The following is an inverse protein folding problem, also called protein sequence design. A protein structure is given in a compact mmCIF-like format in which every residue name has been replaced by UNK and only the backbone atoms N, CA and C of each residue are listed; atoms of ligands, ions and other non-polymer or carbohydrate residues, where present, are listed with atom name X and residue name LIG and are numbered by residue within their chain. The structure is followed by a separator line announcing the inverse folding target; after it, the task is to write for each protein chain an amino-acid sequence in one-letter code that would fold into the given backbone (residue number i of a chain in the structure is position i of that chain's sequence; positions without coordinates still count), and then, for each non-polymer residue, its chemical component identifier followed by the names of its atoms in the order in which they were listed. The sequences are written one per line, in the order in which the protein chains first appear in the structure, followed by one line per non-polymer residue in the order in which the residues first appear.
data_IF_318900043156
#
_entry.id   IF_318900043156
#
_cell.length_a   1.000
_cell.length_b   1.000
_cell.length_c   1.000
_cell.angle_alpha   90.00
_cell.angle_beta   90.00
_cell.angle_gamma   90.00
#
_symmetry.space_group_name_H-M   'P 1'
#
loop_
_entity.id
_entity.type
_entity.pdbx_description
1 polymer ?
#
# COMPACT_ATOMS: atom_id res chain seq x y z
N UNK A 1 -20.06 -28.56 11.67
CA UNK A 1 -19.69 -27.05 10.98
C UNK A 1 -18.35 -27.18 10.55
N UNK A 2 -17.76 -27.37 9.16
CA UNK A 2 -17.12 -27.06 8.30
C UNK A 2 -16.83 -25.59 7.96
N UNK A 3 -15.57 -25.07 8.74
CA UNK A 3 -15.53 -23.57 8.19
C UNK A 3 -15.00 -23.52 7.02
N UNK A 4 -15.41 -23.19 5.73
CA UNK A 4 -14.36 -23.04 4.35
C UNK A 4 -13.83 -21.65 4.24
N UNK A 5 -12.26 -21.97 4.80
CA UNK A 5 -11.48 -20.31 4.44
C UNK A 5 -11.52 -20.11 3.09
N UNK A 6 -12.28 -19.64 2.44
CA UNK A 6 -11.56 -19.07 0.67
C UNK A 6 -10.62 -18.09 0.87
N UNK A 7 -9.30 -18.34 0.73
CA UNK A 7 -8.40 -17.47 0.28
C UNK A 7 -8.51 -17.26 -0.36
N UNK A 8 -8.06 -15.44 -1.10
CA UNK A 8 -8.43 -14.84 -2.33
C UNK A 8 -7.12 -13.75 -2.21
N UNK A 9 -6.46 -13.73 -3.12
CA UNK A 9 -5.49 -12.58 -3.75
C UNK A 9 -6.34 -11.63 -3.91
N UNK A 10 -6.00 -10.51 -3.66
CA UNK A 10 -6.34 -8.96 -4.60
C UNK A 10 -4.80 -8.29 -5.27
N UNK A 11 -5.64 -8.06 -6.26
CA UNK A 11 -4.51 -7.21 -6.85
C UNK A 11 -4.96 -6.22 -8.22
N UNK A 12 -3.95 -5.39 -7.92
CA UNK A 12 -4.66 -3.90 -8.29
C UNK A 12 -3.86 -2.67 -7.96
N UNK A 13 -4.05 -1.18 -7.94
CA UNK A 13 -3.07 -0.23 -7.36
C UNK A 13 -4.36 0.40 -5.90
N UNK A 14 -3.93 0.65 -5.27
CA UNK A 14 -4.53 0.83 -4.28
C UNK A 14 -4.60 3.01 -3.78
N UNK A 15 -3.46 3.94 -4.69
CA UNK A 15 -3.55 4.85 -4.55
C UNK A 15 -2.26 5.15 -2.84
N UNK A 16 -2.61 4.04 -1.97
CA UNK A 16 -2.47 3.99 -0.40
C UNK A 16 -1.00 3.32 -0.38
N UNK A 17 -0.02 3.17 1.01
CA UNK A 17 0.87 2.99 0.74
C UNK A 17 0.88 2.33 2.96
N UNK A 18 1.80 0.73 2.45
CA UNK A 18 2.04 0.30 3.65
C UNK A 18 2.85 0.68 4.69
N UNK A 19 3.72 1.38 3.88
CA UNK A 19 5.10 2.16 4.85
C UNK A 19 5.84 3.17 4.13
N UNK A 20 6.25 4.29 5.21
CA UNK A 20 7.09 5.35 4.56
C UNK A 20 7.80 5.09 3.98
N UNK A 21 8.79 4.04 4.11
CA UNK A 21 10.27 3.32 3.78
C UNK A 21 9.42 2.86 2.33
N UNK A 22 8.47 2.73 1.87
CA UNK A 22 8.18 2.92 0.34
C UNK A 22 8.30 4.39 -0.79
N UNK A 23 7.96 5.19 -0.20
CA UNK A 23 8.10 6.46 -0.82
C UNK A 23 9.15 7.17 -0.63
N UNK A 24 9.69 7.45 -1.68
CA UNK A 24 11.63 8.41 -1.51
C UNK A 24 10.49 10.06 -1.75
N UNK A 25 10.96 10.71 -1.13
CA UNK A 25 10.98 12.48 -1.28
C UNK A 25 9.92 12.80 -0.14
N UNK A 26 9.07 13.56 -0.31
CA UNK A 26 8.59 14.30 1.27
C UNK A 26 7.38 13.33 1.74
N UNK A 27 7.64 13.43 2.72
CA UNK A 27 6.64 12.08 3.89
C UNK A 27 6.01 13.01 4.96
N UNK A 28 6.32 14.12 5.15
CA UNK A 28 5.18 15.12 6.31
C UNK A 28 4.38 14.97 6.19
N UNK A 29 3.10 14.61 4.83
CA UNK A 29 1.68 15.05 5.07
C UNK A 29 1.09 13.46 4.98
N UNK A 30 1.64 12.28 4.95
CA UNK A 30 1.23 10.62 5.07
C UNK A 30 1.03 9.87 5.93
N UNK A 31 1.13 10.44 7.38
CA UNK A 31 1.23 9.49 8.44
C UNK A 31 0.46 8.60 8.75
N UNK A 32 -1.01 9.52 8.60
CA UNK A 32 -2.87 9.55 8.42
C UNK A 32 -2.88 8.65 7.82
N UNK A 33 -2.35 8.97 6.84
CA UNK A 33 -3.20 7.82 5.10
C UNK A 33 -2.52 6.43 5.25
N UNK A 34 -1.16 6.11 5.80
CA UNK A 34 -0.56 5.35 6.28
C UNK A 34 -1.01 4.32 7.41
N UNK A 35 -1.61 4.89 7.98
CA UNK A 35 -2.19 4.62 9.58
C UNK A 35 -3.79 3.78 9.30
N UNK A 36 -4.15 5.21 8.55
CA UNK A 36 -5.85 4.80 8.02
C UNK A 36 -5.55 3.33 7.00
N UNK A 37 -4.77 3.27 6.03
CA UNK A 37 -4.39 1.91 5.26
C UNK A 37 -4.24 1.05 5.98
N UNK A 38 -3.42 0.73 6.66
CA UNK A 38 -3.26 -0.40 7.22
C UNK A 38 -4.59 -0.79 8.14
N UNK A 39 -4.98 0.24 8.98
CA UNK A 39 -6.42 -0.40 9.45
C UNK A 39 -7.21 -0.66 8.45
N UNK A 40 -7.49 -0.59 7.45
CA UNK A 40 -8.48 -1.51 6.44
C UNK A 40 -8.08 -2.47 6.12
N UNK A 41 -6.55 -2.98 6.10
CA UNK A 41 -6.20 -4.31 5.65
C UNK A 41 -6.12 -5.38 7.06
N UNK A 42 -6.42 -4.76 8.36
CA UNK A 42 -6.47 -5.41 9.35
C UNK A 42 -7.77 -6.07 9.54
N UNK A 43 -9.02 -4.95 9.10
CA UNK A 43 -10.39 -4.80 9.58
C UNK A 43 -10.86 -6.10 8.31
N UNK A 44 -10.04 -6.17 7.18
CA UNK A 44 -10.40 -7.07 6.01
C UNK A 44 -10.05 -8.48 6.17
N UNK A 45 -8.84 -8.85 7.56
CA UNK A 45 -7.81 -9.43 7.65
C UNK A 45 -7.12 -9.78 6.21
N UNK A 46 -6.68 -8.30 5.34
CA UNK A 46 -5.47 -8.52 4.26
C UNK A 46 -4.32 -8.54 4.65
N UNK A 47 -3.54 -9.33 4.42
CA UNK A 47 -1.92 -9.34 4.72
C UNK A 47 -1.27 -8.85 3.21
N UNK A 48 0.12 -8.13 3.27
CA UNK A 48 0.78 -8.05 2.44
C UNK A 48 1.50 -9.21 2.06
N UNK A 49 1.59 -9.52 0.64
CA UNK A 49 2.24 -10.99 0.01
C UNK A 49 3.69 -10.80 0.67
N UNK A 50 4.84 -10.04 0.48
CA UNK A 50 5.94 -9.65 1.19
C UNK A 50 6.54 -9.32 -0.55
N UNK A 51 5.86 -8.62 -1.34
CA UNK A 51 6.60 -8.78 -2.95
C UNK A 51 7.69 -7.86 -2.35
N UNK A 52 9.16 -7.69 -2.80
CA UNK A 52 10.27 -6.90 -2.58
C UNK A 52 10.87 -6.00 -3.87
N UNK A 53 10.31 -6.54 -4.76
CA UNK A 53 10.99 -5.50 -6.21
C UNK A 53 10.03 -5.47 -7.12
N UNK A 54 9.59 -4.98 -7.82
CA UNK A 54 10.21 -3.90 -7.97
C UNK A 54 9.88 -2.30 -6.85
N UNK A 55 10.76 -1.91 -6.03
CA UNK A 55 10.35 -1.19 -5.26
C UNK A 55 9.38 0.26 -5.80
N UNK A 56 9.16 0.69 -6.68
CA UNK A 56 8.80 1.57 -7.20
C UNK A 56 7.63 1.48 -8.06
N UNK A 57 6.32 1.74 -7.98
CA UNK A 57 5.20 0.91 -8.72
C UNK A 57 4.61 2.62 -9.27
N UNK A 58 4.39 3.57 -9.05
CA UNK A 58 4.55 5.09 -9.61
C UNK A 58 5.58 6.27 -9.16
N UNK A 59 5.78 7.13 -10.55
CA UNK A 59 6.71 8.18 -10.54
C UNK A 59 5.85 9.23 -10.97
N UNK A 60 5.91 10.49 -10.14
CA UNK A 60 4.89 11.54 -10.20
C UNK A 60 6.27 12.46 -10.78
N UNK A 61 6.23 12.16 -12.07
CA UNK A 61 7.14 12.81 -12.95
C UNK A 61 6.68 14.51 -12.66
N UNK A 62 6.77 15.37 -12.18
CA UNK A 62 6.56 17.32 -12.00
C UNK A 62 7.24 17.40 -13.03
N UNK A 63 6.83 17.52 -14.17
CA UNK A 63 8.34 18.92 -14.49
C UNK A 63 8.11 20.15 -14.36
N UNK A 64 9.40 20.14 -13.66
CA UNK A 64 9.17 21.76 -13.15
C UNK A 64 9.57 22.43 -14.52
N UNK A 65 9.02 22.81 -15.58
CA UNK A 65 8.82 23.76 -16.28
C UNK A 65 9.83 25.01 -15.73
N UNK A 66 10.97 25.15 -16.25
CA UNK A 66 11.82 26.20 -15.99
C UNK A 66 10.93 27.69 -15.91
#
# INVERSE_FOLDING_TARGET
MGLITILGCVAGTSNGMLSLSEKIGELNKQYASVIKFQMTLSDRELSDLGYVSPRITWNNKRDRGG
#
